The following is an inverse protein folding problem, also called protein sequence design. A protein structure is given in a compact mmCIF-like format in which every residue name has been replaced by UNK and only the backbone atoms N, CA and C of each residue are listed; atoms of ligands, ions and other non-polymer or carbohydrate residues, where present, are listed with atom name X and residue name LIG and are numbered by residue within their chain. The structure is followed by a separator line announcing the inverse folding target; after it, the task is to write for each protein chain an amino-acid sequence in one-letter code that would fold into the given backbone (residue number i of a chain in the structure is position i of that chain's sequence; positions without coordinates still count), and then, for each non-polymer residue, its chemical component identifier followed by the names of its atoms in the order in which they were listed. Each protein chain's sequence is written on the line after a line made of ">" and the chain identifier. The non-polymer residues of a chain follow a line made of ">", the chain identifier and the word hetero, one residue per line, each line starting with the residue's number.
data_IF_030931443534
#
_entry.id   IF_030931443534
#
_cell.length_a   1.000
_cell.length_b   1.000
_cell.length_c   1.000
_cell.angle_alpha   90.00
_cell.angle_beta   90.00
_cell.angle_gamma   90.00
#
_symmetry.space_group_name_H-M   'P 1'
#
loop_
_entity.id
_entity.type
_entity.pdbx_description
1 polymer ?
#
# COMPACT_ATOMS: atom_id res chain seq x y z
N UNK A 1 13.43 -23.71 2.01
CA UNK A 1 13.59 -23.06 3.06
C UNK A 1 11.89 -23.04 4.02
N UNK A 2 12.18 -23.38 5.51
CA UNK A 2 11.01 -22.90 5.86
C UNK A 2 10.06 -21.91 6.26
N UNK A 3 9.38 -22.16 5.35
CA UNK A 3 8.49 -20.37 5.01
C UNK A 3 8.13 -20.10 6.69
N UNK A 4 8.77 -19.43 7.17
CA UNK A 4 8.96 -18.91 9.08
C UNK A 4 7.45 -17.60 9.01
N UNK A 5 6.44 -18.65 8.98
CA UNK A 5 5.23 -18.03 9.16
C UNK A 5 5.38 -16.98 10.37
N UNK A 6 5.28 -15.52 9.59
CA UNK A 6 5.18 -14.26 10.43
C UNK A 6 4.85 -14.40 11.57
N UNK A 7 5.07 -13.28 12.43
CA UNK A 7 4.66 -12.91 13.83
C UNK A 7 3.65 -11.78 13.28
N UNK A 8 2.66 -12.48 14.48
CA UNK A 8 1.21 -11.49 14.38
C UNK A 8 1.32 -10.36 15.07
N UNK A 9 1.64 -9.33 15.06
CA UNK A 9 1.86 -8.14 16.26
C UNK A 9 0.43 -7.56 16.42
N UNK A 10 -0.45 -7.36 17.86
CA UNK A 10 -1.54 -6.04 17.39
C UNK A 10 -0.93 -5.40 18.85
N UNK A 11 -1.21 -4.07 18.20
CA UNK A 11 -1.37 -2.62 18.31
C UNK A 11 -2.24 -1.78 18.85
N UNK A 12 -2.54 -1.26 19.89
CA UNK A 12 -3.67 -0.25 19.93
C UNK A 12 -3.33 1.12 20.08
N UNK A 13 -3.30 1.58 18.44
CA UNK A 13 -3.32 2.64 18.10
C UNK A 13 -4.34 3.62 18.10
N UNK A 14 -4.04 4.78 18.37
CA UNK A 14 -5.22 5.68 18.43
C UNK A 14 -6.64 5.43 19.29
N UNK A 15 -7.51 4.82 18.71
CA UNK A 15 -8.94 4.18 18.88
C UNK A 15 -9.48 2.90 18.29
N UNK A 16 -8.16 2.04 17.83
CA UNK A 16 -8.26 1.29 17.28
C UNK A 16 -7.02 -0.01 17.08
N UNK A 17 -7.52 -1.57 16.94
CA UNK A 17 -6.17 -2.42 16.90
C UNK A 17 -5.76 -2.33 15.70
N UNK A 18 -4.54 -2.58 15.57
CA UNK A 18 -3.71 -2.53 14.24
C UNK A 18 -3.31 -3.50 14.10
N UNK A 19 -3.09 -4.62 13.29
CA UNK A 19 -2.35 -5.54 13.29
C UNK A 19 -0.97 -5.55 12.24
N UNK A 20 -0.09 -5.74 12.57
CA UNK A 20 1.66 -5.61 12.12
C UNK A 20 1.66 -7.39 11.78
N UNK A 21 2.57 -7.88 10.58
CA UNK A 21 3.20 -9.05 10.37
C UNK A 21 4.63 -8.60 10.42
N UNK A 22 5.17 -9.28 11.01
CA UNK A 22 7.00 -9.30 11.12
C UNK A 22 7.50 -10.67 10.37
N UNK A 23 8.74 -10.66 9.90
CA UNK A 23 9.82 -11.78 9.68
C UNK A 23 10.99 -11.12 9.77
N UNK A 24 11.65 -11.93 9.82
CA UNK A 24 13.26 -12.05 10.35
C UNK A 24 13.47 -12.00 11.21
N UNK A 25 14.98 -11.36 11.91
CA UNK A 25 15.72 -10.51 13.46
C UNK A 25 15.26 -9.22 12.90
N UNK A 26 15.02 -8.64 14.90
CA UNK A 26 14.59 -8.12 15.03
C UNK A 26 15.65 -6.86 15.16
N UNK A 27 17.09 -7.53 15.18
CA UNK A 27 18.43 -6.85 14.84
C UNK A 27 18.98 -6.10 13.78
N UNK A 28 17.70 -7.34 12.53
CA UNK A 28 19.02 -6.70 11.33
C UNK A 28 18.20 -5.73 10.60
N UNK A 29 18.69 -5.24 9.08
CA UNK A 29 17.93 -4.16 8.33
C UNK A 29 16.57 -4.04 8.48
N UNK A 30 16.32 -2.75 9.20
CA UNK A 30 14.87 -2.85 8.95
C UNK A 30 13.99 -2.02 7.59
N UNK A 31 12.63 -3.02 7.50
CA UNK A 31 12.24 -2.31 6.76
C UNK A 31 10.45 -2.35 7.12
N UNK A 32 9.79 -1.15 6.65
CA UNK A 32 8.19 -1.07 6.77
C UNK A 32 7.88 -1.09 5.46
N UNK A 33 6.85 -2.02 5.39
CA UNK A 33 6.01 -2.25 4.21
C UNK A 33 4.44 -2.24 4.53
N UNK A 34 3.76 -1.12 3.66
CA UNK A 34 2.49 -0.40 3.43
C UNK A 34 1.63 -0.58 2.29
N UNK A 35 0.92 -1.25 2.50
CA UNK A 35 -0.12 -2.01 1.21
C UNK A 35 -1.11 -0.63 0.85
N UNK A 36 -1.35 -0.75 -0.38
CA UNK A 36 -3.09 0.21 -1.09
C UNK A 36 -3.84 -0.16 -0.27
N UNK A 37 -4.98 1.01 -1.21
CA UNK A 37 -6.50 0.61 -0.70
C UNK A 37 -7.06 -0.89 -1.19
N UNK A 38 -7.34 -1.45 -0.29
CA UNK A 38 -8.37 -2.52 -0.82
C UNK A 38 -7.36 -3.76 -0.57
N UNK A 39 -6.30 -3.72 -0.04
CA UNK A 39 -5.31 -4.72 0.03
C UNK A 39 -5.27 -4.86 1.48
N UNK A 40 -3.75 -5.30 1.85
CA UNK A 40 -3.53 -5.93 3.47
C UNK A 40 -1.98 -6.44 3.30
N UNK A 41 -1.45 -6.52 4.29
CA UNK A 41 0.22 -6.79 4.78
C UNK A 41 0.78 -8.06 4.25
N UNK A 42 -0.19 -8.97 4.03
CA UNK A 42 -0.05 -10.02 3.15
C UNK A 42 0.45 -10.13 1.57
N UNK A 43 -0.26 -9.40 0.84
CA UNK A 43 0.52 -8.83 -0.58
C UNK A 43 1.79 -8.62 -0.52
N UNK A 44 2.88 -8.28 0.25
CA UNK A 44 3.93 -8.33 0.41
C UNK A 44 5.05 -9.57 0.36
N UNK A 45 3.98 -11.03 0.54
CA UNK A 45 5.02 -12.13 1.16
C UNK A 45 6.15 -12.50 -0.48
N UNK A 46 5.34 -12.48 -1.97
CA UNK A 46 6.33 -12.44 -2.88
C UNK A 46 7.28 -11.28 -2.42
N UNK A 47 7.40 -10.13 -2.35
CA UNK A 47 8.51 -9.16 -2.56
C UNK A 47 9.12 -9.62 -1.60
N UNK A 48 9.07 -10.33 -0.43
CA UNK A 48 9.90 -10.68 1.29
C UNK A 48 10.64 -11.59 0.62
N UNK A 49 10.15 -12.50 0.21
CA UNK A 49 10.53 -13.99 -0.53
C UNK A 49 11.62 -13.20 -1.22
N UNK A 50 11.91 -12.52 -1.99
CA UNK A 50 13.26 -12.43 -2.07
C UNK A 50 14.20 -11.50 -1.25
N UNK A 51 13.96 -10.74 -0.48
CA UNK A 51 14.82 -10.00 0.73
C UNK A 51 15.80 -10.73 1.42
N UNK A 52 16.34 -10.59 2.00
CA UNK A 52 17.52 -10.98 3.01
C UNK A 52 16.49 -11.57 4.00
N UNK A 53 16.91 -12.84 4.71
CA UNK A 53 15.81 -13.21 5.74
C UNK A 53 16.71 -12.89 7.05
N UNK A 54 17.52 -12.21 7.39
CA UNK A 54 17.59 -11.35 7.84
C UNK A 54 17.85 -9.59 8.37
N UNK A 55 17.09 -9.94 7.62
CA UNK A 55 15.94 -8.47 7.82
C UNK A 55 15.01 -8.23 8.89
N UNK A 56 14.85 -7.29 9.51
CA UNK A 56 13.80 -6.74 10.23
C UNK A 56 12.71 -6.46 9.47
N UNK A 57 11.33 -6.94 8.83
CA UNK A 57 10.80 -6.74 8.10
C UNK A 57 9.32 -6.68 8.58
N UNK A 58 8.95 -5.63 8.31
CA UNK A 58 7.32 -5.35 9.27
C UNK A 58 6.20 -4.81 8.23
N UNK A 59 5.42 -5.92 7.62
CA UNK A 59 4.19 -4.93 7.38
C UNK A 59 3.00 -4.92 8.14
N UNK A 60 2.13 -3.52 7.56
CA UNK A 60 0.70 -3.42 8.50
C UNK A 60 -0.42 -3.49 7.82
N UNK A 61 -1.40 -4.35 8.14
CA UNK A 61 -2.67 -3.89 7.95
C UNK A 61 -3.04 -2.66 8.31
N UNK A 62 -3.45 -1.51 7.50
CA UNK A 62 -3.74 -0.64 7.81
C UNK A 62 -5.47 -0.40 8.31
N UNK A 63 -5.72 0.93 9.03
CA UNK A 63 -7.08 0.36 9.14
C UNK A 63 -8.08 0.54 8.59
N UNK A 64 -9.19 -0.68 9.28
CA UNK A 64 -10.11 -0.93 7.53
C UNK A 64 -9.86 -2.15 6.79
N UNK A 65 -8.53 -2.59 7.08
CA UNK A 65 -7.53 -4.32 6.06
C UNK A 65 -7.40 -4.98 6.89
N UNK A 66 -7.07 -6.01 6.29
CA UNK A 66 -6.87 -7.19 6.78
C UNK A 66 -7.30 -7.93 7.89
N UNK A 67 -6.45 -7.68 9.41
CA UNK A 67 -6.71 -8.38 10.63
C UNK A 67 -6.91 -6.91 11.24
N UNK A 68 -6.64 -5.56 10.65
CA UNK A 68 -7.02 -4.57 11.54
C UNK A 68 -8.65 -4.30 11.93
N UNK A 69 -8.92 -3.38 12.92
CA UNK A 69 -9.99 -3.27 13.31
C UNK A 69 -10.93 -2.22 12.19
N UNK A 70 -12.21 -2.46 11.76
CA UNK A 70 -13.12 -1.86 10.79
C UNK A 70 -13.65 -0.35 11.22
N UNK A 71 -12.80 0.86 12.12
CA UNK A 71 -13.92 1.64 12.49
C UNK A 71 -13.20 2.55 11.84
N UNK A 72 -13.79 3.82 11.38
CA UNK A 72 -13.39 4.81 11.07
C UNK A 72 -13.05 6.06 11.86
N UNK A 73 -12.56 7.14 11.62
CA UNK A 73 -13.09 7.75 10.27
C UNK A 73 -11.83 6.99 8.77
N UNK A 74 -12.13 7.23 8.18
CA UNK A 74 -11.26 7.11 6.53
C UNK A 74 -10.84 8.02 6.36
N UNK A 75 -9.90 8.74 6.92
CA UNK A 75 -9.87 9.88 6.15
C UNK A 75 -8.28 9.67 6.04
N UNK A 76 -7.59 10.07 5.07
CA UNK A 76 -5.88 9.60 4.54
C UNK A 76 -4.71 10.32 6.03
N UNK A 77 -5.33 11.56 6.61
CA UNK A 77 -3.96 12.05 7.57
C UNK A 77 -4.65 11.18 8.57
N UNK A 78 -5.77 10.32 8.68
CA UNK A 78 -5.82 9.35 9.87
C UNK A 78 -4.88 8.01 9.72
N UNK A 79 -4.79 7.81 8.41
CA UNK A 79 -3.62 6.60 8.17
C UNK A 79 -2.50 7.03 8.41
N UNK A 80 -2.05 8.02 8.33
CA UNK A 80 -0.50 8.53 8.36
C UNK A 80 -0.49 9.17 9.77
N UNK A 81 -1.17 9.17 10.76
CA UNK A 81 -1.45 9.32 12.19
C UNK A 81 -1.14 7.77 12.70
N UNK A 82 -1.71 7.11 12.23
CA UNK A 82 -1.84 5.45 12.54
C UNK A 82 -0.75 4.79 12.52
N UNK A 83 -0.08 4.91 11.19
CA UNK A 83 1.53 4.59 11.40
C UNK A 83 2.13 5.25 11.81
N UNK A 84 2.32 6.35 11.78
CA UNK A 84 2.89 6.65 13.02
C UNK A 84 2.83 6.09 14.30
N UNK A 85 2.04 6.32 15.01
CA UNK A 85 2.32 5.42 16.42
C UNK A 85 2.57 4.52 16.00
N UNK A 86 2.03 3.11 15.34
CA UNK A 86 2.57 2.15 14.55
C UNK A 86 3.94 1.87 14.91
N UNK A 87 4.75 3.05 14.03
CA UNK A 87 6.28 3.16 14.08
C UNK A 87 6.90 3.66 15.55
N UNK A 88 6.48 4.55 16.20
CA UNK A 88 6.58 4.74 17.34
C UNK A 88 6.71 3.58 18.66
N UNK A 89 5.41 3.04 18.54
CA UNK A 89 5.14 1.48 19.51
C UNK A 89 6.24 0.33 19.38
N UNK A 90 6.73 0.11 17.56
CA UNK A 90 7.47 -0.70 17.33
C UNK A 90 9.03 -0.36 17.26
N UNK A 91 9.06 0.99 17.85
CA UNK A 91 10.91 1.55 18.25
C UNK A 91 11.68 1.94 16.77
N UNK A 92 10.64 1.79 15.77
CA UNK A 92 11.17 1.70 14.56
C UNK A 92 11.66 3.32 14.20
N UNK A 93 13.11 3.03 13.43
CA UNK A 93 14.10 4.23 13.26
C UNK A 93 15.09 3.86 12.49
N UNK A 94 15.34 4.79 11.52
CA UNK A 94 16.16 4.25 10.26
C UNK A 94 15.61 3.33 9.37
N UNK A 95 14.38 2.64 8.96
CA UNK A 95 14.15 1.56 8.01
C UNK A 95 13.97 2.62 7.00
N UNK A 96 14.05 1.60 5.71
CA UNK A 96 13.11 1.62 4.65
C UNK A 96 11.89 1.67 4.50
N UNK A 97 11.47 2.87 4.59
CA UNK A 97 10.00 2.85 4.14
C UNK A 97 9.83 2.55 2.03
N UNK A 98 8.74 1.40 2.42
CA UNK A 98 7.64 1.40 1.10
C UNK A 98 6.26 1.34 1.52
N UNK A 99 5.80 1.93 0.71
CA UNK A 99 4.40 2.10 0.26
C UNK A 99 4.16 1.99 -1.31
N UNK A 100 2.96 1.45 -1.31
CA UNK A 100 2.03 0.94 -2.87
C UNK A 100 1.18 1.56 -2.32
N UNK A 101 0.81 2.82 -3.50
CA UNK A 101 -0.82 3.26 -3.64
C UNK A 101 -0.89 4.74 -2.96
N UNK A 102 -2.09 4.12 -1.69
CA UNK A 102 -2.03 4.57 -0.68
C UNK A 102 -0.97 4.65 0.71
N UNK A 103 -0.62 3.03 0.63
CA UNK A 103 0.87 3.32 1.37
C UNK A 103 1.91 4.44 0.97
N UNK A 104 2.21 4.19 -0.10
CA UNK A 104 3.15 5.59 -0.37
C UNK A 104 3.15 6.73 0.04
N UNK A 105 1.50 7.41 0.03
CA UNK A 105 1.05 8.69 0.62
C UNK A 105 1.18 8.38 2.21
N UNK A 106 0.87 7.50 3.28
CA UNK A 106 1.12 7.37 4.44
C UNK A 106 2.80 7.46 4.82
N UNK A 107 4.09 6.50 4.00
CA UNK A 107 4.85 6.68 4.17
C UNK A 107 5.58 7.95 3.81
N UNK A 108 5.39 8.55 3.41
CA UNK A 108 5.88 9.95 2.82
C UNK A 108 5.17 10.83 4.09
N UNK A 109 3.97 10.75 4.37
CA UNK A 109 3.64 11.80 5.29
C UNK A 109 4.31 11.38 6.77
N UNK A 110 4.55 10.13 6.79
CA UNK A 110 5.14 9.99 8.25
C UNK A 110 7.00 10.48 7.89
N UNK A 111 7.27 10.39 6.80
CA UNK A 111 8.90 11.22 6.68
C UNK A 111 9.04 12.34 6.92
N UNK A 112 7.68 12.91 6.65
CA UNK A 112 8.08 14.37 7.11
C UNK A 112 7.37 14.53 8.57
N UNK A 113 6.41 13.82 9.65
CA UNK A 113 5.98 13.58 10.71
C UNK A 113 7.04 13.45 11.34
N UNK A 114 7.90 12.46 11.42
CA UNK A 114 8.77 11.72 12.11
C UNK A 114 9.96 11.32 11.27
N UNK A 115 10.91 12.16 11.12
CA UNK A 115 11.73 12.43 10.04
C UNK A 115 13.04 11.15 10.51
N UNK A 116 13.28 10.63 11.43
CA UNK A 116 13.47 9.85 12.00
C UNK A 116 13.28 8.17 12.16
N UNK A 117 12.54 8.18 11.52
CA UNK A 117 11.80 6.54 11.28
C UNK A 117 12.61 6.12 10.02
N UNK A 118 12.77 6.76 8.85
CA UNK A 118 12.78 6.60 8.12
C UNK A 118 14.48 6.98 7.48
N UNK A 119 15.01 6.49 6.59
CA UNK A 119 16.29 6.87 6.12
C UNK A 119 16.36 6.74 5.26
N UNK A 120 15.53 5.92 4.10
CA UNK A 120 15.10 5.96 2.62
C UNK A 120 13.73 5.57 2.23
N UNK A 121 13.12 6.08 1.10
CA UNK A 121 11.59 5.77 0.59
C UNK A 121 11.80 4.79 -0.27
N UNK A 122 10.66 4.22 -1.18
CA UNK A 122 10.42 3.51 -2.06
C UNK A 122 8.94 3.70 -2.48
N UNK A 123 8.63 4.42 -2.93
CA UNK A 123 7.24 4.77 -3.25
C UNK A 123 6.89 4.23 -4.38
N UNK A 124 5.92 3.12 -4.03
CA UNK A 124 5.44 2.27 -5.57
C UNK A 124 4.41 2.87 -5.87
N UNK A 125 4.31 3.43 -7.20
CA UNK A 125 3.05 4.25 -7.44
C UNK A 125 1.97 4.94 -6.61
N UNK A 126 2.92 5.70 -5.80
CA UNK A 126 1.65 6.21 -4.82
C UNK A 126 0.49 7.45 -5.10
N UNK A 127 -0.21 7.11 -4.65
CA UNK A 127 -1.49 8.00 -4.53
C UNK A 127 -1.26 9.56 -4.36
N UNK A 128 -0.39 10.52 -4.61
CA UNK A 128 -0.14 11.56 -4.65
C UNK A 128 -0.22 12.20 -6.45
N UNK A 129 -1.64 12.89 -6.24
CA UNK A 129 -2.00 13.68 -7.55
C UNK A 129 -1.78 14.94 -7.83
N UNK A 130 -2.08 15.68 -8.55
CA UNK A 130 -1.04 16.60 -8.96
C UNK A 130 -2.29 17.66 -7.49
N UNK A 131 -1.27 18.99 -7.31
CA UNK A 131 -1.62 20.02 -6.17
C UNK A 131 -3.19 20.57 -6.31
N UNK A 132 -3.73 20.62 -7.61
CA UNK A 132 -4.63 20.94 -7.91
C UNK A 132 -6.19 20.38 -7.78
N UNK A 133 -5.99 19.12 -7.63
CA UNK A 133 -6.75 17.90 -7.61
C UNK A 133 -7.14 17.64 -6.35
N UNK A 134 -6.45 18.28 -4.87
CA UNK A 134 -7.07 18.25 -3.88
C UNK A 134 -7.58 19.49 -3.15
N UNK A 135 -8.41 20.20 -3.92
CA UNK A 135 -9.31 21.25 -3.78
C UNK A 135 -10.62 20.54 -3.15
N UNK A 136 -11.01 20.84 -1.99
CA UNK A 136 -12.12 20.70 -1.65
C UNK A 136 -13.71 20.98 -2.22
N UNK A 137 -13.50 21.90 -3.62
CA UNK A 137 -14.25 22.89 -3.81
C UNK A 137 -14.70 21.87 -5.42
N UNK A 138 -13.89 20.86 -5.76
CA UNK A 138 -14.46 19.91 -6.65
C UNK A 138 -15.29 18.94 -6.67
N UNK A 139 -15.37 18.85 -4.99
CA UNK A 139 -16.36 17.29 -4.41
C UNK A 139 -16.40 16.32 -4.87
N UNK A 140 -16.97 15.33 -4.09
CA UNK A 140 -17.29 13.93 -4.30
C UNK A 140 -17.72 13.57 -5.69
N UNK A 141 -17.18 12.66 -6.58
CA UNK A 141 -17.79 12.32 -8.10
C UNK A 141 -18.87 11.38 -7.36
N UNK A 142 -18.84 11.11 -6.17
CA UNK A 142 -20.04 10.01 -5.30
C UNK A 142 -21.01 10.73 -4.81
N UNK A 143 -21.81 10.68 -4.67
CA UNK A 143 -22.90 11.56 -3.47
C UNK A 143 -22.74 10.57 -2.54
N UNK A 144 -22.43 9.39 -2.18
CA UNK A 144 -22.48 8.87 -0.65
C UNK A 144 -21.25 7.31 -1.06
N UNK A 145 -21.27 6.60 -0.03
CA UNK A 145 -20.54 5.91 0.15
C UNK A 145 -21.00 4.71 -0.64
N UNK A 146 -22.00 4.12 -0.52
CA UNK A 146 -22.94 3.65 -1.16
C UNK A 146 -23.25 3.77 -2.93
N UNK A 147 -22.85 5.01 -3.47
CA UNK A 147 -22.89 5.23 -4.64
C UNK A 147 -22.05 4.46 -5.15
N UNK A 148 -20.85 4.75 -4.68
CA UNK A 148 -19.62 4.47 -5.25
C UNK A 148 -19.57 2.95 -5.65
N UNK A 149 -18.78 2.33 -6.66
CA UNK A 149 -18.76 1.15 -7.37
C UNK A 149 -18.64 0.23 -6.62
N UNK A 150 -16.92 0.38 -5.86
CA UNK A 150 -16.67 -0.82 -5.00
C UNK A 150 -17.47 -1.24 -3.70
N UNK A 151 -17.74 -0.24 -3.33
CA UNK A 151 -18.88 -0.60 -2.27
C UNK A 151 -19.93 -1.64 -2.70
N UNK A 152 -20.30 -1.85 -3.89
CA UNK A 152 -21.14 -2.96 -4.35
C UNK A 152 -20.52 -4.13 -4.95
N UNK A 153 -19.45 -4.36 -4.60
CA UNK A 153 -18.45 -5.41 -4.92
C UNK A 153 -18.98 -6.81 -4.05
N UNK A 154 -18.97 -8.01 -4.54
CA UNK A 154 -18.91 -8.67 -3.79
C UNK A 154 -18.23 -9.14 -2.69
N UNK A 155 -18.38 -9.21 -1.47
CA UNK A 155 -18.12 -9.11 -0.26
C UNK A 155 -18.01 -10.44 0.52
N UNK A 156 -19.00 -11.52 0.10
CA UNK A 156 -19.24 -12.98 0.77
C UNK A 156 -18.59 -14.14 -0.54
N UNK A 157 -17.85 -15.06 0.03
CA UNK A 157 -17.40 -16.33 -0.82
C UNK A 157 -17.69 -17.54 0.11
N UNK A 158 -18.08 -18.96 -0.04
CA UNK A 158 -17.72 -20.22 0.10
C UNK A 158 -16.40 -20.09 0.90
N UNK A 159 -15.51 -20.03 0.56
CA UNK A 159 -13.87 -19.99 1.04
C UNK A 159 -13.19 -19.34 -0.30
N UNK A 160 -11.48 -18.53 0.30
CA UNK A 160 -11.10 -17.99 -0.52
C UNK A 160 -10.34 -18.29 -1.99
N UNK A 161 -10.61 -20.17 -2.07
CA UNK A 161 -10.55 -20.48 -3.12
C UNK A 161 -11.65 -20.49 -4.11
N UNK A 162 -12.64 -20.08 -3.55
CA UNK A 162 -14.12 -19.46 -4.72
C UNK A 162 -13.77 -18.19 -5.30
N UNK A 163 -13.14 -17.22 -4.30
CA UNK A 163 -12.62 -16.20 -4.99
C UNK A 163 -11.56 -15.70 -5.36
N UNK A 164 -10.76 -16.61 -5.00
CA UNK A 164 -9.77 -17.03 -6.92
C UNK A 164 -10.37 -17.10 -7.66
N UNK A 165 -10.66 -18.77 -8.10
CA UNK A 165 -11.45 -19.31 -9.10
C UNK A 165 -11.89 -18.26 -9.90
N UNK A 166 -12.81 -17.42 -9.02
CA UNK A 166 -13.65 -16.21 -9.98
C UNK A 166 -12.82 -15.12 -10.64
N UNK A 167 -12.30 -14.75 -9.82
CA UNK A 167 -11.27 -13.60 -10.27
C UNK A 167 -10.21 -14.08 -11.00
N UNK A 168 -9.27 -14.55 -11.04
CA UNK A 168 -7.83 -15.21 -11.47
C UNK A 168 -7.77 -14.51 -13.38
N UNK A 169 -8.89 -14.83 -13.88
CA UNK A 169 -9.03 -14.78 -15.64
C UNK A 169 -9.66 -13.20 -15.35
N UNK A 170 -9.45 -12.35 -14.47
CA UNK A 170 -10.06 -11.17 -14.79
C UNK A 170 -9.37 -10.02 -14.31
N UNK A 171 -9.17 -9.06 -15.47
CA UNK A 171 -8.55 -7.48 -15.35
C UNK A 171 -8.99 -7.19 -13.80
N UNK A 172 -8.00 -6.49 -13.06
CA UNK A 172 -6.71 -6.21 -13.37
C UNK A 172 -5.91 -7.52 -12.59
N UNK A 173 -6.69 -8.33 -11.63
CA UNK A 173 -5.97 -9.95 -11.61
C UNK A 173 -5.08 -10.70 -12.16
N UNK A 174 -5.84 -10.88 -13.67
CA UNK A 174 -5.16 -12.04 -14.94
C UNK A 174 -3.67 -11.36 -14.67
N UNK A 175 -3.06 -10.03 -14.72
CA UNK A 175 -1.61 -9.91 -14.99
C UNK A 175 -1.18 -9.69 -13.98
N UNK A 176 -0.90 -9.55 -12.72
CA UNK A 176 -0.40 -10.27 -11.49
C UNK A 176 0.59 -11.82 -11.54
N UNK A 177 1.71 -11.45 -10.87
CA UNK A 177 1.82 -13.14 -10.62
C UNK A 177 1.31 -14.05 -9.59
N UNK A 178 0.77 -14.81 -10.21
CA UNK A 178 0.06 -16.02 -9.38
C UNK A 178 0.12 -16.47 -8.28
N UNK A 179 1.58 -16.03 -7.63
CA UNK A 179 1.31 -16.54 -6.16
C UNK A 179 0.78 -15.38 -5.50
N UNK A 180 1.24 -14.28 -5.89
CA UNK A 180 0.34 -12.86 -5.34
C UNK A 180 -0.76 -12.69 -5.36
N UNK A 181 -1.54 -13.22 -6.22
CA UNK A 181 -2.98 -13.16 -6.41
C UNK A 181 -3.47 -14.57 -5.46
N UNK A 182 -2.94 -15.31 -5.39
CA UNK A 182 -3.54 -16.33 -4.61
C UNK A 182 -2.96 -15.97 -3.12
N UNK A 183 -1.84 -15.57 -2.77
CA UNK A 183 -1.78 -14.76 -1.24
C UNK A 183 -2.97 -13.61 -1.04
N UNK A 184 -3.05 -12.71 -2.33
CA UNK A 184 -3.99 -11.84 -1.68
C UNK A 184 -5.63 -12.18 -1.61
N UNK A 185 -6.22 -13.51 -2.25
CA UNK A 185 -7.01 -14.28 -1.91
C UNK A 185 -7.28 -15.04 -0.44
N UNK A 186 -5.96 -15.69 -0.35
CA UNK A 186 -5.99 -16.37 0.86
C UNK A 186 -6.03 -15.64 2.42
N UNK A 187 -5.20 -14.22 2.46
CA UNK A 187 -5.13 -13.25 3.88
C UNK A 187 -6.34 -12.47 3.55
N UNK A 188 -6.41 -12.10 1.98
CA UNK A 188 -7.73 -10.60 2.11
C UNK A 188 -9.18 -11.44 2.62
N UNK A 189 -9.20 -12.46 3.06
CA UNK A 189 -10.89 -12.81 4.41
C UNK A 189 -10.21 -12.88 5.20
N UNK A 190 -11.50 -12.97 5.66
CA UNK A 190 -11.69 -13.33 7.08
C UNK A 190 -13.12 -14.20 7.02
N UNK A 191 -13.21 -14.68 8.56
CA UNK A 191 -14.78 -16.06 8.64
C UNK A 191 -15.85 -15.02 8.50
N UNK A 192 -16.90 -14.90 7.95
CA UNK A 192 -17.91 -14.45 8.07
C UNK A 192 -18.31 -14.43 9.54
N UNK A 193 -19.46 -13.00 9.79
CA UNK A 193 -20.05 -12.74 10.59
C UNK A 193 -20.83 -13.62 10.85
N UNK A 194 -22.11 -13.76 9.89
CA UNK A 194 -22.97 -14.47 9.42
C UNK A 194 -23.09 -15.62 8.69
N UNK A 195 -23.64 -16.42 8.80
CA UNK A 195 -23.91 -17.99 8.13
C UNK A 195 -22.42 -18.40 8.32
N UNK A 196 -22.28 -19.26 7.20
CA UNK A 196 -21.04 -20.18 6.35
C UNK A 196 -20.50 -19.38 5.36
N UNK A 197 -19.19 -19.62 5.80
CA UNK A 197 -17.63 -18.96 4.51
C UNK A 197 -16.99 -18.07 5.06
N UNK A 198 -16.54 -17.00 4.11
CA UNK A 198 -15.65 -16.08 4.09
C UNK A 198 -15.80 -14.80 3.42
N UNK A 199 -15.40 -13.98 4.24
CA UNK A 199 -16.04 -12.06 3.61
C UNK A 199 -14.99 -11.41 3.58
N UNK A 200 -14.97 -10.32 2.91
CA UNK A 200 -13.44 -9.64 2.41
C UNK A 200 -13.03 -9.07 3.78
N UNK A 201 -11.76 -9.09 4.13
CA UNK A 201 -10.96 -8.46 4.69
C UNK A 201 -11.00 -7.04 5.23
N UNK A 202 -11.52 -6.48 4.07
CA UNK A 202 -11.23 -4.77 3.88
C UNK A 202 -13.17 -4.70 2.91
N UNK A 203 -14.03 -4.75 3.88
CA UNK A 203 -15.32 -4.52 3.32
C UNK A 203 -15.27 -3.24 2.07
N UNK A 204 -15.99 -3.61 1.10
CA UNK A 204 -16.09 -3.05 -0.16
C UNK A 204 -17.11 -1.34 0.23
N UNK A 205 -17.71 -1.09 1.64
CA UNK A 205 -17.80 -0.11 1.55
C UNK A 205 -16.79 0.73 2.91
N UNK A 206 -16.35 0.15 3.34
CA UNK A 206 -14.65 0.51 4.15
C UNK A 206 -13.78 0.96 2.89
N UNK A 207 -13.63 0.31 2.35
CA UNK A 207 -12.71 0.36 0.95
C UNK A 207 -13.21 1.79 0.17
N UNK A 208 -14.77 1.93 -0.17
CA UNK A 208 -14.85 3.45 -0.67
C UNK A 208 -14.76 4.31 -0.02
N UNK A 209 -14.77 4.33 1.42
CA UNK A 209 -15.16 5.13 2.40
C UNK A 209 -13.79 5.62 2.26
N UNK A 210 -12.32 4.87 2.21
CA UNK A 210 -11.18 5.63 2.01
C UNK A 210 -11.18 6.03 0.30
N UNK A 211 -11.58 5.51 -0.56
CA UNK A 211 -11.12 6.54 -1.47
C UNK A 211 -11.72 7.76 -1.37
N UNK A 212 -13.14 8.02 -0.87
CA UNK A 212 -13.93 9.13 -0.87
C UNK A 212 -13.06 10.25 0.46
N UNK A 213 -12.15 10.09 1.08
CA UNK A 213 -11.49 10.24 2.35
C UNK A 213 -10.31 10.95 1.48
N UNK A 214 -9.85 10.91 0.37
CA UNK A 214 -8.59 11.68 -0.26
C UNK A 214 -8.58 13.22 -0.29
N UNK A 215 -9.50 13.51 -0.29
CA UNK A 215 -9.82 14.83 -1.07
C UNK A 215 -9.37 16.24 -0.37
N UNK A 216 -8.98 15.89 0.89
CA UNK A 216 -7.88 16.89 1.79
C UNK A 216 -6.78 16.56 2.11
N UNK A 217 -5.92 17.01 1.87
CA UNK A 217 -4.57 16.70 2.03
C UNK A 217 -3.29 17.98 2.35
N UNK A 218 -2.20 18.03 3.33
CA UNK A 218 -1.16 18.83 3.30
C UNK A 218 0.14 18.10 2.52
N UNK A 219 -0.02 16.91 1.56
CA UNK A 219 1.28 16.47 1.47
C UNK A 219 1.95 16.95 0.29
N UNK A 220 1.67 18.05 -0.19
CA UNK A 220 2.33 18.56 -1.21
C UNK A 220 3.08 20.04 -0.35
N UNK A 221 2.65 20.52 1.20
CA UNK A 221 3.64 20.83 1.75
C UNK A 221 4.46 20.23 2.55
N UNK A 222 4.61 18.84 2.40
CA UNK A 222 5.32 18.18 3.47
C UNK A 222 6.56 17.52 2.72
N UNK A 223 6.30 17.21 0.96
CA UNK A 223 7.34 17.01 0.47
C UNK A 223 8.64 17.62 0.21
N UNK A 224 8.18 18.78 0.13
CA UNK A 224 9.73 19.66 -0.20
C UNK A 224 10.85 19.63 1.23
N UNK A 225 10.00 18.98 2.09
CA UNK A 225 10.87 19.35 3.91
C UNK A 225 11.67 18.07 3.93
N UNK A 226 11.39 16.43 3.17
CA UNK A 226 11.65 15.32 3.47
C UNK A 226 13.05 15.26 2.77
N UNK A 227 13.68 14.88 3.38
CA UNK A 227 15.59 14.93 2.86
C UNK A 227 15.98 13.33 2.50
N UNK A 228 15.27 12.54 2.77
CA UNK A 228 15.16 11.08 2.64
C UNK A 228 15.66 11.43 1.22
N UNK A 229 16.57 10.13 1.24
CA UNK A 229 16.59 9.59 -0.54
C UNK A 229 15.33 9.07 -1.05
N UNK A 230 14.76 9.64 -1.94
CA UNK A 230 13.42 8.74 -2.33
C UNK A 230 13.71 8.12 -3.43
N UNK A 231 12.98 7.05 -3.41
CA UNK A 231 12.96 6.10 -5.10
C UNK A 231 11.37 6.02 -5.65
N UNK A 232 11.25 6.54 -6.46
CA UNK A 232 9.60 6.49 -7.23
C UNK A 232 9.63 5.25 -8.29
N UNK A 233 8.94 4.80 -8.00
CA UNK A 233 8.56 3.84 -9.60
C UNK A 233 7.29 4.06 -9.38
N UNK A 234 6.97 4.64 -11.04
CA UNK A 234 5.72 4.82 -11.38
C UNK A 234 5.29 4.03 -12.57
N UNK A 235 4.11 3.73 -12.89
CA UNK A 235 3.39 3.38 -14.28
C UNK A 235 2.55 4.41 -14.96
N UNK A 236 2.04 3.99 -16.25
CA UNK A 236 1.83 4.37 -17.31
C UNK A 236 0.21 5.52 -16.63
N UNK A 237 0.22 6.73 -16.80
CA UNK A 237 -0.58 7.56 -16.55
C UNK A 237 -2.40 7.04 -16.89
N UNK A 238 -3.73 7.22 -16.41
CA UNK A 238 -5.03 6.91 -17.03
C UNK A 238 -5.04 7.93 -18.51
N UNK A 239 -5.09 7.30 -19.62
CA UNK A 239 -5.46 8.13 -20.87
C UNK A 239 -6.50 9.15 -20.86
N UNK A 240 -6.43 9.98 -21.19
CA UNK A 240 -7.39 11.05 -21.30
C UNK A 240 -8.82 11.02 -22.29
N UNK A 241 -8.54 10.18 -23.20
CA UNK A 241 -10.01 9.75 -23.62
C UNK A 241 -11.37 8.76 -23.16
N UNK A 242 -10.73 8.27 -22.18
CA UNK A 242 -11.76 7.11 -21.45
C UNK A 242 -12.06 7.80 -20.28
N UNK A 243 -13.39 7.17 -20.43
CA UNK A 243 -14.65 7.77 -19.19
C UNK A 243 -14.92 6.99 -18.08
N UNK A 244 -14.34 5.68 -18.22
CA UNK A 244 -13.79 4.39 -17.59
C UNK A 244 -13.26 4.97 -16.36
N UNK A 245 -13.68 4.55 -15.08
CA UNK A 245 -12.54 4.27 -13.90
C UNK A 245 -11.26 3.22 -14.49
N UNK A 246 -10.22 3.38 -14.76
CA UNK A 246 -9.55 2.36 -14.48
C UNK A 246 -8.68 2.24 -13.86
N UNK A 247 -8.24 1.27 -12.84
CA UNK A 247 -7.98 0.90 -11.58
C UNK A 247 -6.42 0.07 -11.88
N UNK A 248 -5.80 0.22 -13.14
CA UNK A 248 -4.93 -0.17 -13.55
C UNK A 248 -4.03 1.03 -13.86
N UNK A 249 -4.69 2.16 -14.19
CA UNK A 249 -3.33 3.54 -14.67
C UNK A 249 -3.32 3.91 -13.70
N UNK A 250 -2.00 4.25 -13.58
CA UNK A 250 -0.98 5.45 -12.32
C UNK A 250 -1.97 6.45 -12.12
N UNK A 251 -2.24 6.35 -10.66
CA UNK A 251 -2.80 8.06 -9.66
C UNK A 251 -1.74 8.79 -9.86
N UNK A 252 -0.69 8.43 -9.84
CA UNK A 252 0.86 8.99 -9.21
C UNK A 252 0.87 10.44 -10.06
N UNK A 253 1.09 11.59 -9.90
CA UNK A 253 1.23 12.53 -10.42
C UNK A 253 3.16 12.31 -11.55
N UNK A 254 2.65 13.03 -12.48
CA UNK A 254 4.00 12.68 -13.18
C UNK A 254 5.25 13.63 -12.75
N UNK A 255 5.15 14.92 -12.16
CA UNK A 255 5.92 15.85 -12.12
C UNK A 255 6.22 15.49 -10.63
N UNK A 256 5.61 14.39 -9.87
CA UNK A 256 6.03 14.37 -8.34
C UNK A 256 7.34 14.50 -7.96
N UNK A 257 8.26 13.75 -8.54
CA UNK A 257 9.85 13.54 -8.70
C UNK A 257 10.45 14.57 -8.37
N UNK A 258 10.12 15.77 -9.11
CA UNK A 258 10.51 17.35 -8.84
C UNK A 258 10.22 17.77 -7.55
N UNK A 259 9.26 17.34 -6.78
CA UNK A 259 8.79 18.19 -5.71
C UNK A 259 9.60 17.84 -4.45
N UNK A 260 10.26 16.28 -4.57
CA UNK A 260 11.31 15.81 -3.61
C UNK A 260 12.52 16.23 -3.24
N UNK A 261 13.72 17.21 -2.72
CA UNK A 261 14.77 17.74 -2.83
C UNK A 261 15.67 15.97 -3.30
N UNK A 262 15.57 15.58 -2.71
CA UNK A 262 16.39 13.63 -2.94
C UNK A 262 15.61 12.72 -3.26
N UNK A 263 15.09 12.51 -4.87
CA UNK A 263 14.48 11.70 -5.77
C UNK A 263 15.02 11.54 -6.71
N UNK A 264 14.62 10.25 -7.34
CA UNK A 264 14.70 9.27 -8.63
C UNK A 264 13.32 8.89 -8.69
N UNK A 265 12.99 8.75 -10.17
CA UNK A 265 11.82 8.25 -10.63
C UNK A 265 12.60 6.88 -11.58
N UNK A 266 11.87 5.72 -11.50
CA UNK A 266 11.56 4.83 -12.45
C UNK A 266 10.53 4.56 -13.39
N UNK A 267 9.88 5.12 -14.52
CA UNK A 267 9.30 5.07 -15.03
C UNK A 267 9.05 3.64 -15.95
N UNK A 268 8.06 2.89 -15.40
CA UNK A 268 8.10 1.31 -16.19
C UNK A 268 6.50 0.87 -17.10
N UNK A 269 6.80 1.76 -18.41
CA UNK A 269 5.94 1.75 -19.05
C UNK A 269 5.26 0.11 -19.70
N UNK A 270 5.39 -0.89 -18.81
CA UNK A 270 4.85 -1.87 -19.66
C UNK A 270 4.27 -2.52 -18.17
N UNK A 271 4.28 -2.01 -17.38
CA UNK A 271 3.73 -2.35 -15.68
C UNK A 271 2.10 -1.15 -15.84
N UNK A 272 1.43 -1.73 -14.90
CA UNK A 272 0.25 -1.02 -14.49
C UNK A 272 0.58 -0.53 -13.20
N UNK A 273 -0.78 -0.15 -12.38
CA UNK A 273 -0.30 0.43 -10.86
C UNK A 273 -0.70 -0.72 -9.57
N UNK A 274 -0.20 -2.16 -10.59
CA UNK A 274 0.10 -3.15 -9.85
C UNK A 274 1.49 -3.38 -9.61
N UNK A 275 2.27 -2.75 -9.71
CA UNK A 275 3.82 -2.70 -9.71
C UNK A 275 4.02 -4.16 -8.80
N UNK A 276 3.95 -4.02 -7.57
CA UNK A 276 4.38 -5.04 -6.63
C UNK A 276 3.42 -6.57 -6.79
N UNK A 277 2.36 -6.17 -7.03
CA UNK A 277 1.75 -7.67 -7.62
C UNK A 277 2.06 -8.28 -9.23
N UNK A 278 2.21 -7.30 -9.87
CA UNK A 278 3.27 -8.35 -11.33
C UNK A 278 4.56 -8.62 -11.47
N UNK A 279 5.54 -7.58 -10.74
CA UNK A 279 6.80 -7.74 -10.54
C UNK A 279 7.14 -7.92 -8.95
N UNK A 280 7.63 -8.90 -8.48
CA UNK A 280 7.25 -8.88 -6.98
C UNK A 280 9.34 -8.79 -6.66
N UNK A 281 10.33 -9.59 -7.60
CA UNK A 281 11.32 -9.33 -7.43
C UNK A 281 11.94 -8.58 -8.12
N UNK A 282 11.73 -7.63 -8.68
CA UNK A 282 12.19 -6.61 -9.08
C UNK A 282 12.01 -5.62 -8.15
N UNK A 283 10.26 -5.55 -7.69
CA UNK A 283 10.30 -4.39 -6.37
C UNK A 283 11.36 -4.74 -4.88
N UNK A 284 11.56 -6.33 -4.85
CA UNK A 284 13.14 -6.36 -4.00
C UNK A 284 13.81 -6.09 -4.42
N UNK A 285 14.49 -5.82 -5.76
CA UNK A 285 15.57 -5.68 -6.21
C UNK A 285 15.82 -4.17 -6.02
N UNK A 286 14.89 -3.46 -6.79
CA UNK A 286 15.26 -2.05 -6.08
C UNK A 286 15.11 -1.85 -4.40
N UNK A 287 14.33 -2.46 -3.38
CA UNK A 287 14.82 -2.07 -2.20
C UNK A 287 16.45 -2.76 -1.85
N UNK A 288 16.91 -3.81 -2.39
CA UNK A 288 18.19 -4.30 -1.94
C UNK A 288 18.94 -3.15 -2.52
N UNK A 289 18.89 -2.32 -3.87
CA UNK A 289 19.99 -1.28 -4.26
C UNK A 289 19.62 -0.22 -3.47
N UNK A 290 18.30 -0.19 -3.03
CA UNK A 290 18.45 1.49 -1.81
C UNK A 290 19.34 0.88 -0.68
N UNK A 291 19.15 -0.12 -0.06
CA UNK A 291 20.13 -0.09 0.70
C UNK A 291 21.65 -0.29 1.02
N UNK A 292 21.85 -0.58 -0.60
CA UNK A 292 23.08 -0.33 -0.92
C UNK A 292 23.61 0.75 -1.45
N UNK A 293 23.37 1.79 -1.56
CA UNK A 293 22.89 2.89 -1.96
C UNK A 293 23.51 3.14 -3.43
N UNK A 294 22.80 2.53 -4.18
CA UNK A 294 22.87 2.06 -5.62
C UNK A 294 21.88 3.55 -6.64
N UNK A 295 22.34 3.90 -7.62
CA UNK A 295 21.34 4.13 -8.41
C UNK A 295 20.09 3.13 -9.03
N UNK A 296 19.19 3.68 -9.58
CA UNK A 296 18.04 3.00 -10.12
C UNK A 296 18.21 2.42 -10.96
N UNK A 297 18.50 1.09 -11.51
CA UNK A 297 18.12 0.59 -12.90
C UNK A 297 17.51 -0.44 -13.21
N UNK A 298 16.84 -0.20 -14.57
CA UNK A 298 15.48 -1.03 -15.01
C UNK A 298 16.23 -2.21 -15.06
N UNK A 299 17.38 -3.05 -15.16
CA UNK A 299 18.20 -4.31 -15.43
C UNK A 299 17.84 -4.73 -14.14
N UNK A 300 17.41 -4.53 -13.10
CA UNK A 300 16.81 -5.22 -11.65
C UNK A 300 15.88 -6.22 -11.30
#
# INVERSE_FOLDING_TARGET
>A
MDESKPEEIYLSVNDIEICCFRWGDTVGRTLLLVHATGFHARCWDQVIAHLPSDWNIVSVDMRGHGRSEKKGPYKWAQFGSDLSEVTLQLGIKKAIGVGHSMGGYCVTEVAYLSPDVFSDLVLVDPVIRPPETYDSQLGEPYGSVEDHPIARRRSHFESWVEMYDRYEQRSPYSLWHRQVFEDYCRHGVVPAREGSGVELACPGSVEASIYMGNNESSIHEYIPNISQSTKILRAPPRRTDSVEVDFTASPTWPDLVNSFPNAEELYLDHLTHFIPMQEPEFVANVIKQVDAGSALTKNS
#
